data_IF_778632246752
#
_entry.id   IF_778632246752
#
_cell.length_a   1.000
_cell.length_b   1.000
_cell.length_c   1.000
_cell.angle_alpha   90.00
_cell.angle_beta   90.00
_cell.angle_gamma   90.00
#
_symmetry.space_group_name_H-M   'P 1'
#
loop_
_entity.id
_entity.type
_entity.pdbx_description
1 polymer ?
#
# COMPACT_ATOMS: atom_id res chain seq x y z
N UNK A 1 16.97 -7.47 10.05
CA UNK A 1 15.65 -6.85 10.27
C UNK A 1 15.09 -6.00 11.70
N UNK A 2 14.36 -5.11 11.32
CA UNK A 2 13.90 -4.32 12.85
C UNK A 2 13.56 -4.86 14.06
N UNK A 3 13.13 -6.11 13.99
CA UNK A 3 12.46 -6.86 15.24
C UNK A 3 13.38 -8.02 15.48
N UNK A 4 14.85 -8.11 14.93
CA UNK A 4 15.53 -8.75 15.42
C UNK A 4 15.39 -10.48 15.45
N UNK A 5 14.63 -10.77 14.63
CA UNK A 5 13.85 -12.04 14.43
C UNK A 5 13.48 -12.23 12.87
N UNK A 6 14.07 -13.51 12.29
CA UNK A 6 13.36 -13.78 11.20
C UNK A 6 11.77 -14.72 11.42
N UNK A 7 10.64 -14.63 10.65
CA UNK A 7 9.73 -15.01 10.80
C UNK A 7 9.53 -16.51 10.33
N UNK A 8 8.73 -17.19 11.45
CA UNK A 8 9.37 -18.75 11.33
C UNK A 8 7.66 -19.00 10.36
N UNK A 9 6.65 -18.29 10.81
CA UNK A 9 5.29 -18.21 9.32
C UNK A 9 5.61 -16.84 8.67
N UNK A 10 4.86 -17.16 7.38
CA UNK A 10 4.28 -16.12 6.90
C UNK A 10 3.20 -16.05 5.89
N UNK A 11 2.04 -15.40 6.18
CA UNK A 11 0.97 -15.53 5.66
C UNK A 11 0.38 -14.17 4.85
N UNK A 12 0.32 -14.48 3.71
CA UNK A 12 0.06 -13.41 2.48
C UNK A 12 -1.51 -13.24 1.97
N UNK A 13 -1.74 -12.08 1.76
CA UNK A 13 -2.99 -12.76 1.04
C UNK A 13 -3.29 -11.35 -0.25
N UNK A 14 -3.50 -12.01 -1.72
CA UNK A 14 -3.63 -11.22 -2.58
C UNK A 14 -2.22 -10.59 -2.95
N UNK A 15 -2.11 -9.35 -3.07
CA UNK A 15 -0.36 -8.99 -3.09
C UNK A 15 0.03 -9.63 -2.45
N UNK A 16 -0.09 -9.26 -1.45
CA UNK A 16 0.85 -10.10 -0.12
C UNK A 16 1.05 -11.62 -0.30
N UNK A 17 0.47 -12.15 -0.78
CA UNK A 17 0.47 -13.49 -1.32
C UNK A 17 2.26 -13.51 -2.00
N UNK A 18 2.40 -13.17 -2.66
CA UNK A 18 3.31 -12.44 -4.36
C UNK A 18 4.84 -12.47 -3.19
N UNK A 19 4.47 -11.61 -2.25
CA UNK A 19 5.45 -10.71 -1.46
C UNK A 19 5.46 -11.94 -0.82
N UNK A 20 5.22 -12.82 0.55
CA UNK A 20 5.36 -13.77 0.80
C UNK A 20 6.47 -14.93 0.06
N UNK A 21 5.67 -15.28 -1.51
CA UNK A 21 6.62 -16.36 -2.23
C UNK A 21 7.74 -15.49 -2.65
N UNK A 22 8.13 -14.23 -2.59
CA UNK A 22 9.41 -13.23 -2.53
C UNK A 22 9.96 -13.81 -1.37
N UNK A 23 9.67 -13.30 -0.96
CA UNK A 23 10.62 -13.59 0.92
C UNK A 23 10.85 -15.12 0.45
N UNK A 24 9.60 -16.34 0.23
CA UNK A 24 10.17 -17.59 0.40
C UNK A 24 11.38 -17.92 -0.39
N UNK A 25 11.45 -17.46 -1.36
CA UNK A 25 11.97 -17.76 -3.20
C UNK A 25 13.82 -16.77 -2.13
N UNK A 26 13.84 -15.85 -1.21
CA UNK A 26 15.50 -15.57 -1.04
C UNK A 26 15.80 -16.44 -0.23
N UNK A 27 14.80 -16.60 0.74
CA UNK A 27 15.08 -17.53 1.88
C UNK A 27 15.79 -19.24 1.47
N UNK A 28 14.78 -19.78 0.37
CA UNK A 28 15.44 -20.85 -0.03
C UNK A 28 17.18 -20.86 -0.98
N UNK A 29 17.31 -19.43 -1.16
CA UNK A 29 18.71 -19.62 -2.02
C UNK A 29 18.84 -18.99 -1.42
N UNK A 30 19.16 -18.33 -0.34
CA UNK A 30 20.22 -18.05 1.33
C UNK A 30 20.42 -19.63 1.58
N UNK A 31 19.28 -20.59 2.02
CA UNK A 31 19.95 -22.17 2.66
C UNK A 31 20.57 -22.53 1.40
N UNK A 32 20.57 -22.57 -0.49
CA UNK A 32 20.97 -23.40 -0.83
C UNK A 32 23.16 -22.75 -0.87
N UNK A 33 23.14 -21.61 -1.03
CA UNK A 33 24.01 -20.45 -0.78
C UNK A 33 24.95 -21.07 0.75
N UNK A 34 24.08 -21.76 1.45
CA UNK A 34 25.13 -22.42 2.65
C UNK A 34 25.15 -20.74 3.36
N UNK A 35 24.55 -19.65 3.26
CA UNK A 35 24.20 -18.07 4.19
C UNK A 35 22.96 -18.47 5.03
N UNK A 36 22.15 -19.29 4.98
CA UNK A 36 20.96 -18.97 5.45
C UNK A 36 20.82 -19.60 7.02
N UNK A 37 19.94 -19.21 7.61
CA UNK A 37 19.87 -19.53 9.29
C UNK A 37 18.80 -20.74 8.91
N UNK A 38 18.81 -22.01 9.75
CA UNK A 38 18.34 -23.10 9.64
C UNK A 38 16.90 -22.83 10.52
N UNK A 39 16.99 -21.66 11.15
CA UNK A 39 15.60 -21.18 11.90
C UNK A 39 14.77 -20.51 11.48
N UNK A 40 15.31 -19.80 10.26
CA UNK A 40 14.19 -19.28 9.83
C UNK A 40 12.98 -19.50 8.97
N UNK A 41 12.12 -19.43 8.25
CA UNK A 41 10.77 -19.61 7.50
C UNK A 41 10.28 -21.22 7.09
N UNK A 42 9.45 -21.62 7.82
CA UNK A 42 8.91 -23.29 8.47
C UNK A 42 8.22 -23.09 7.21
N UNK A 43 6.99 -21.82 7.01
CA UNK A 43 5.48 -22.40 6.65
C UNK A 43 5.40 -20.22 5.92
N UNK A 44 4.86 -20.97 4.65
CA UNK A 44 4.39 -20.03 4.15
C UNK A 44 2.98 -19.92 3.67
N UNK A 45 1.68 -19.23 3.68
CA UNK A 45 0.16 -19.44 3.39
C UNK A 45 0.39 -18.23 2.37
N UNK A 46 -0.27 -18.63 0.98
CA UNK A 46 -0.13 -17.54 0.14
C UNK A 46 -2.00 -17.88 0.14
N UNK A 47 -2.57 -16.87 -0.22
CA UNK A 47 -4.85 -16.81 -0.20
C UNK A 47 -5.01 -15.86 -1.26
N UNK A 48 -5.81 -16.06 -2.28
CA UNK A 48 -6.24 -15.94 -3.33
C UNK A 48 -5.25 -14.97 -3.61
N UNK A 49 -3.76 -15.84 -4.36
CA UNK A 49 -2.95 -14.98 -5.01
C UNK A 49 -2.59 -16.38 -6.02
N UNK A 50 -2.37 -15.59 -6.78
CA UNK A 50 -1.71 -16.86 -8.01
C UNK A 50 0.02 -16.46 -8.04
N UNK A 51 0.34 -17.74 -7.97
CA UNK A 51 1.91 -17.74 -7.91
C UNK A 51 2.53 -17.00 -9.09
N UNK A 52 1.98 -17.97 -10.54
CA UNK A 52 2.91 -17.41 -11.96
C UNK A 52 1.93 -15.77 -12.44
N UNK A 53 2.47 -15.35 -13.50
CA UNK A 53 1.86 -14.29 -14.05
C UNK A 53 0.53 -14.14 -14.21
N UNK A 54 0.00 -12.76 -14.27
CA UNK A 54 -1.55 -13.05 -13.48
C UNK A 54 -1.45 -11.41 -14.63
N UNK A 55 -2.57 -11.59 -15.53
CA UNK A 55 -2.74 -10.67 -16.62
C UNK A 55 -4.30 -9.91 -16.89
N UNK A 56 -5.38 -11.13 -15.85
CA UNK A 56 -6.73 -11.12 -15.95
C UNK A 56 -7.41 -10.67 -14.87
N UNK A 57 -6.71 -10.59 -13.75
CA UNK A 57 -7.50 -10.10 -12.27
C UNK A 57 -7.37 -8.58 -11.66
N UNK A 58 -6.78 -7.95 -12.75
CA UNK A 58 -6.29 -6.41 -12.38
C UNK A 58 -7.19 -5.20 -12.28
N UNK A 59 -8.17 -5.13 -12.58
CA UNK A 59 -9.03 -4.50 -13.26
C UNK A 59 -9.34 -3.25 -12.17
N UNK A 60 -9.98 -3.89 -10.75
CA UNK A 60 -10.42 -2.83 -9.84
C UNK A 60 -8.87 -2.02 -9.31
N UNK A 61 -7.64 -2.82 -8.72
CA UNK A 61 -6.63 -2.31 -8.75
C UNK A 61 -6.03 -1.33 -9.83
N UNK A 62 -5.99 -1.21 -10.75
CA UNK A 62 -5.38 -0.74 -11.80
C UNK A 62 -6.44 0.78 -12.14
N UNK A 63 -7.98 0.24 -11.79
CA UNK A 63 -8.97 1.08 -11.81
C UNK A 63 -8.63 2.37 -10.22
N UNK A 64 -8.83 1.61 -9.11
CA UNK A 64 -8.19 2.51 -8.39
C UNK A 64 -6.53 3.06 -8.08
N UNK A 65 -5.84 2.72 -8.78
CA UNK A 65 -4.60 3.19 -8.84
C UNK A 65 -4.32 4.52 -9.78
N UNK A 66 -5.34 4.41 -10.96
CA UNK A 66 -5.40 5.26 -12.39
C UNK A 66 -6.83 6.61 -11.22
N UNK A 67 -7.19 5.87 -10.58
CA UNK A 67 -8.54 7.22 -9.94
C UNK A 67 -7.55 8.07 -8.69
N UNK A 68 -6.42 7.14 -8.27
CA UNK A 68 -5.87 8.07 -7.46
C UNK A 68 -4.40 9.23 -7.87
N UNK A 69 -4.59 8.60 -8.65
CA UNK A 69 -3.72 9.84 -9.42
C UNK A 69 -4.01 10.91 -10.34
N UNK A 70 -5.51 10.63 -10.57
CA UNK A 70 -5.95 12.02 -10.64
C UNK A 70 -6.81 12.76 -9.74
N UNK A 71 -6.52 12.02 -8.69
CA UNK A 71 -7.44 13.04 -7.38
C UNK A 71 -6.12 12.99 -6.25
N UNK A 72 -4.78 13.86 -6.54
CA UNK A 72 -3.90 13.35 -5.46
C UNK A 72 -3.88 14.10 -3.98
N UNK A 73 -5.16 15.11 -4.13
CA UNK A 73 -5.24 15.98 -2.56
C UNK A 73 -4.07 16.76 -2.77
N UNK A 74 -3.75 17.72 -1.90
CA UNK A 74 -4.18 17.64 -0.23
C UNK A 74 -5.72 17.62 -0.07
N UNK A 75 -6.96 17.12 0.83
CA UNK A 75 -8.03 17.37 0.94
C UNK A 75 -8.19 18.27 2.35
N UNK A 76 -9.16 19.07 2.48
CA UNK A 76 -9.72 19.17 3.46
C UNK A 76 -10.29 18.63 4.51
N UNK A 77 -11.04 17.52 4.22
CA UNK A 77 -11.68 16.49 5.01
C UNK A 77 -11.67 15.08 4.26
N UNK A 78 -11.83 13.97 5.29
CA UNK A 78 -11.78 12.55 4.64
C UNK A 78 -13.63 12.60 3.55
N UNK A 79 -14.76 13.59 4.10
CA UNK A 79 -15.95 13.30 3.50
C UNK A 79 -15.57 14.23 1.72
N UNK A 80 -14.51 15.16 2.18
CA UNK A 80 -14.11 16.20 0.91
C UNK A 80 -13.50 14.91 -0.54
N UNK A 81 -12.47 14.40 0.05
CA UNK A 81 -11.86 13.67 -0.64
C UNK A 81 -12.95 12.16 -1.19
N UNK A 82 -13.68 11.95 -0.01
CA UNK A 82 -15.05 10.79 -0.56
C UNK A 82 -15.97 11.75 -2.02
N UNK A 83 -16.23 12.33 -1.56
CA UNK A 83 -16.97 13.28 -2.75
C UNK A 83 -15.97 13.27 -4.13
N UNK A 84 -14.89 13.57 -3.94
CA UNK A 84 -13.49 13.92 -5.47
C UNK A 84 -13.56 12.45 -5.86
N UNK A 85 -13.51 11.42 -5.01
CA UNK A 85 -13.21 9.80 -5.42
C UNK A 85 -14.49 9.48 -6.38
N UNK A 86 -15.38 9.78 -5.64
CA UNK A 86 -16.71 9.62 -6.51
C UNK A 86 -17.04 10.05 -7.74
N UNK A 87 -16.41 11.26 -7.29
CA UNK A 87 -16.80 12.17 -8.71
C UNK A 87 -15.69 11.68 -9.98
N UNK A 88 -14.90 11.03 -9.34
CA UNK A 88 -13.65 10.38 -10.37
C UNK A 88 -14.39 8.72 -10.55
N UNK A 89 -15.24 8.10 -10.13
CA UNK A 89 -15.90 7.52 -10.66
C UNK A 89 -15.45 6.22 -9.76
N UNK A 90 -15.36 6.33 -8.44
CA UNK A 90 -15.15 4.97 -7.91
C UNK A 90 -16.55 5.19 -7.05
N UNK A 91 -16.82 3.78 -6.57
CA UNK A 91 -18.33 4.03 -5.58
C UNK A 91 -17.77 4.16 -4.48
N UNK A 92 -19.12 4.62 -3.68
CA UNK A 92 -18.84 5.50 -2.26
C UNK A 92 -18.39 4.39 -1.12
N UNK A 93 -18.45 3.20 -1.06
CA UNK A 93 -18.08 2.43 -0.23
C UNK A 93 -16.76 2.55 -0.14
N UNK A 94 -15.93 1.96 -1.68
CA UNK A 94 -14.45 1.82 -2.08
C UNK A 94 -14.38 3.54 -1.52
N UNK A 95 -14.60 4.60 -2.39
CA UNK A 95 -13.97 6.10 -1.69
C UNK A 95 -13.83 6.04 -0.09
N UNK A 96 -14.53 5.84 0.83
CA UNK A 96 -14.76 5.54 2.24
C UNK A 96 -13.47 4.64 2.43
N UNK A 97 -13.41 3.55 1.81
CA UNK A 97 -12.64 2.86 2.49
C UNK A 97 -11.01 3.31 1.93
N UNK A 98 -10.58 3.47 0.45
CA UNK A 98 -9.61 4.64 0.13
C UNK A 98 -9.21 5.54 1.16
N UNK A 99 -10.70 6.39 1.38
CA UNK A 99 -9.94 7.62 2.47
C UNK A 99 -9.75 7.24 3.76
N UNK A 100 -9.75 5.62 4.03
CA UNK A 100 -8.51 5.48 5.50
C UNK A 100 -7.25 5.58 4.97
N UNK A 101 -6.46 5.58 3.94
CA UNK A 101 -5.30 6.05 3.86
C UNK A 101 -5.07 6.96 3.28
N UNK A 102 -5.85 8.14 4.21
CA UNK A 102 -5.21 9.52 4.58
C UNK A 102 -4.71 9.81 5.91
N UNK A 103 -3.68 10.84 5.59
CA UNK A 103 -2.98 11.11 6.98
C UNK A 103 -3.35 12.79 7.15
N UNK A 104 -3.05 13.46 8.22
CA UNK A 104 -2.83 15.20 8.49
C UNK A 104 -1.38 15.10 7.72
N UNK A 105 -1.43 16.01 7.15
CA UNK A 105 0.34 16.84 6.81
C UNK A 105 0.57 17.06 7.80
N UNK A 106 1.61 16.84 8.38
CA UNK A 106 2.59 17.09 9.74
C UNK A 106 2.55 18.59 9.87
N UNK A 107 2.08 18.91 11.17
CA UNK A 107 2.17 20.36 11.70
C UNK A 107 3.42 20.90 11.36
N UNK A 108 4.70 21.04 11.22
CA UNK A 108 5.93 21.78 10.98
C UNK A 108 5.77 22.05 9.25
N UNK A 109 5.41 20.70 8.39
CA UNK A 109 5.59 21.43 7.09
C UNK A 109 3.77 22.01 7.00
N UNK A 110 2.83 21.93 7.56
CA UNK A 110 1.48 22.65 7.17
C UNK A 110 1.97 24.38 7.87
N UNK A 111 2.47 24.05 8.85
CA UNK A 111 3.40 25.91 9.46
C UNK A 111 4.22 26.35 8.66
N UNK A 112 5.09 25.76 7.63
CA UNK A 112 6.07 26.13 6.72
C UNK A 112 5.08 26.46 5.62
N UNK A 113 3.94 26.25 4.76
CA UNK A 113 3.18 26.44 4.18
C UNK A 113 2.42 27.71 4.52
N UNK A 114 2.66 28.22 5.46
CA UNK A 114 1.90 29.54 6.01
C UNK A 114 0.23 29.01 6.56
N UNK A 115 -0.05 27.88 6.79
CA UNK A 115 -1.40 27.27 7.05
C UNK A 115 -1.61 27.50 8.32
N UNK A 116 -0.79 27.91 9.54
CA UNK A 116 -0.96 27.50 11.09
C UNK A 116 -1.08 29.36 11.36
N UNK A 117 -1.71 30.06 10.55
CA UNK A 117 -2.43 31.37 11.49
C UNK A 117 -3.13 31.06 12.41
N UNK A 118 -3.05 31.86 13.50
CA UNK A 118 -3.94 32.00 14.41
C UNK A 118 -5.70 32.52 14.25
N UNK A 119 -6.61 31.82 14.24
CA UNK A 119 -7.90 32.68 13.74
C UNK A 119 -7.93 33.76 14.88
N UNK A 120 -8.26 34.96 13.50
CA UNK A 120 -8.24 36.47 13.86
C UNK A 120 -9.09 36.69 15.12
N UNK A 121 -10.35 35.79 15.59
CA UNK A 121 -11.91 36.14 16.49
C UNK A 121 -11.87 35.19 17.02
N UNK A 122 -11.20 34.47 17.52
CA UNK A 122 -11.03 33.49 18.84
C UNK A 122 -11.66 31.93 18.03
N UNK A 123 -11.99 32.16 17.48
CA UNK A 123 -12.10 30.69 16.57
C UNK A 123 -10.98 29.82 16.19
N UNK A 124 -11.44 28.54 16.30
CA UNK A 124 -10.42 27.53 16.40
C UNK A 124 -9.49 27.53 15.18
N UNK A 125 -8.64 27.64 15.54
CA UNK A 125 -7.53 27.24 14.05
C UNK A 125 -7.95 26.18 13.24
N UNK A 126 -7.82 26.36 12.26
CA UNK A 126 -7.83 25.66 10.62
C UNK A 126 -7.04 24.20 11.07
N UNK A 127 -7.84 22.73 11.12
CA UNK A 127 -6.76 21.87 11.25
C UNK A 127 -6.05 21.54 10.26
N UNK A 128 -4.96 20.74 9.95
CA UNK A 128 -4.13 20.58 8.54
C UNK A 128 -4.95 19.45 7.67
N UNK A 129 -4.88 20.07 6.18
CA UNK A 129 -5.42 19.26 5.34
C UNK A 129 -4.80 17.84 5.12
N UNK A 130 -5.31 16.72 5.01
CA UNK A 130 -5.27 15.17 4.31
C UNK A 130 -4.62 15.03 3.48
N UNK A 131 -3.60 13.87 3.34
CA UNK A 131 -2.87 13.76 2.48
C UNK A 131 -3.08 12.48 2.32
N UNK A 132 -2.55 11.42 1.55
CA UNK A 132 -2.54 9.89 1.00
C UNK A 132 -0.82 9.84 1.55
N UNK A 133 -1.12 8.41 2.90
CA UNK A 133 -0.33 8.32 2.83
C UNK A 133 0.42 7.26 2.58
N UNK A 134 -0.36 7.15 1.04
CA UNK A 134 0.49 5.76 0.34
C UNK A 134 0.82 6.07 -0.82
N UNK A 135 2.55 6.24 -1.18
CA UNK A 135 3.24 6.12 -2.49
C UNK A 135 2.48 5.32 -4.14
N UNK A 136 2.01 6.55 -4.48
CA UNK A 136 0.84 5.87 -5.49
C UNK A 136 1.71 5.29 -6.38
N UNK A 137 2.70 5.51 -7.49
CA UNK A 137 3.94 5.70 -8.26
C UNK A 137 4.56 3.98 -7.81
N UNK A 138 4.79 3.95 -6.26
CA UNK A 138 5.17 2.48 -6.14
C UNK A 138 4.32 1.55 -5.91
N UNK A 139 2.90 1.83 -5.37
CA UNK A 139 2.11 0.95 -5.56
C UNK A 139 1.94 0.71 -7.20
N UNK A 140 1.70 1.52 -7.98
CA UNK A 140 1.61 0.78 -9.34
C UNK A 140 2.79 0.01 -9.69
N UNK A 141 4.25 0.86 -9.46
CA UNK A 141 5.44 -0.36 -9.78
C UNK A 141 5.10 -1.98 -9.09
N UNK A 142 4.42 -1.83 -7.78
CA UNK A 142 4.58 -3.04 -7.19
C UNK A 142 3.31 -4.01 -7.96
N UNK A 143 2.32 -3.10 -8.28
CA UNK A 143 1.34 -3.98 -9.15
C UNK A 143 1.73 -4.72 -10.70
N UNK A 144 2.16 -4.41 -11.26
CA UNK A 144 3.00 -4.01 -12.50
C UNK A 144 4.13 -5.00 -12.09
N UNK A 145 4.88 -5.58 -10.87
CA UNK A 145 6.05 -6.50 -10.96
C UNK A 145 4.93 -7.83 -10.15
N UNK A 146 3.77 -7.72 -9.86
CA UNK A 146 2.65 -8.47 -9.36
C UNK A 146 2.24 -9.43 -10.82
N UNK A 147 2.36 -8.01 -11.62
CA UNK A 147 1.58 -9.43 -12.95
C UNK A 147 2.94 -9.86 -13.43
N UNK A 148 3.97 -9.39 -13.48
CA UNK A 148 5.12 -10.00 -14.41
C UNK A 148 6.03 -11.38 -13.45
N UNK A 149 5.79 -11.26 -12.25
CA UNK A 149 6.86 -12.22 -11.56
C UNK A 149 5.85 -13.31 -11.96
N UNK A 150 6.75 -14.88 -12.05
CA UNK A 150 6.15 -16.14 -11.45
C UNK A 150 7.33 -17.16 -10.53
N UNK A 151 6.08 -17.45 -9.86
CA UNK A 151 7.05 -18.14 -8.50
C UNK A 151 6.53 -19.83 -8.64
N UNK A 152 5.97 -20.03 -10.09
CA UNK A 152 5.69 -21.50 -10.01
C UNK A 152 7.25 -22.30 -9.83
N UNK A 153 8.37 -22.30 -10.10
CA UNK A 153 9.38 -22.47 -9.95
C UNK A 153 10.17 -22.84 -8.89
N UNK A 154 9.13 -22.36 -7.78
CA UNK A 154 9.94 -21.99 -6.15
C UNK A 154 8.92 -23.42 -5.83
N UNK A 155 8.14 -23.59 -6.29
CA UNK A 155 6.59 -24.56 -5.55
C UNK A 155 6.58 -25.85 -6.34
N UNK A 156 7.25 -26.41 -7.73
CA UNK A 156 7.58 -27.39 -8.36
C UNK A 156 9.10 -28.25 -7.76
#
# INVERSE_FOLDING_TARGET
>A
AALGASPRVLVGHSLGGKATLAYAAAQAQERASGTGDEGALRQAWVLDAVPGKASALAGDAVKVLSTLRKVPGPFPTRESAVVELEGAGVGAETGRWLSGSLEAVPADEWAAGGGAEPAKDGARARPPPLRWCIDVEGAGQMLDSYFDTDYWPLLE
#
